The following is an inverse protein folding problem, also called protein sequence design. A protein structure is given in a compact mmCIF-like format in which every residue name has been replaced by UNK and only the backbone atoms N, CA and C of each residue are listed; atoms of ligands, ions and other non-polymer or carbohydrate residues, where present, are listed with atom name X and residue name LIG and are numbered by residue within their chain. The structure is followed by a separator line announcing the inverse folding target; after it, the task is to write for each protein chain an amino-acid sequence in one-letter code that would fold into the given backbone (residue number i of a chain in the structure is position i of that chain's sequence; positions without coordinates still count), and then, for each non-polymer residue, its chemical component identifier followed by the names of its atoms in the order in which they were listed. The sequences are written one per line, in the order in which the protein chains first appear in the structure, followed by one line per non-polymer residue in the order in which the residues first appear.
data_IF_482674816036
#
_entry.id   IF_482674816036
#
_cell.length_a   1.000
_cell.length_b   1.000
_cell.length_c   1.000
_cell.angle_alpha   90.00
_cell.angle_beta   90.00
_cell.angle_gamma   90.00
#
_symmetry.space_group_name_H-M   'P 1'
#
loop_
_entity.id
_entity.type
_entity.pdbx_description
1 polymer ?
#
# COMPACT_ATOMS: atom_id res chain seq x y z
N UNK A 1 -61.01 -31.00 44.27
CA UNK A 1 -60.57 -31.87 45.01
C UNK A 1 -59.07 -32.30 44.25
N UNK A 2 -57.82 -32.30 44.91
CA UNK A 2 -56.39 -32.17 44.38
C UNK A 2 -55.86 -30.93 43.98
N UNK A 3 -54.60 -31.11 44.25
CA UNK A 3 -54.05 -29.78 45.10
C UNK A 3 -53.12 -29.25 44.29
N UNK A 4 -53.16 -27.61 44.44
CA UNK A 4 -51.96 -26.76 44.02
C UNK A 4 -50.30 -27.59 45.06
N UNK A 5 -49.61 -27.61 43.76
CA UNK A 5 -48.30 -28.07 44.35
C UNK A 5 -47.70 -26.96 43.94
N UNK A 6 -46.97 -26.02 44.67
CA UNK A 6 -45.80 -25.06 45.25
C UNK A 6 -44.28 -25.73 44.49
N UNK A 7 -43.99 -25.20 43.54
CA UNK A 7 -42.82 -26.09 42.54
C UNK A 7 -41.75 -24.45 42.75
N UNK A 8 -40.54 -24.88 42.98
CA UNK A 8 -39.78 -23.43 43.07
C UNK A 8 -39.13 -23.35 41.72
N UNK A 9 -38.73 -22.01 41.65
CA UNK A 9 -38.10 -20.97 40.83
C UNK A 9 -36.63 -21.68 40.35
N UNK A 10 -36.28 -21.86 39.45
CA UNK A 10 -35.34 -21.90 38.31
C UNK A 10 -35.15 -21.33 38.02
N UNK A 11 -34.74 -19.76 37.64
CA UNK A 11 -34.09 -19.10 36.80
C UNK A 11 -33.28 -19.78 36.05
N UNK A 12 -32.79 -20.21 34.94
CA UNK A 12 -32.20 -20.25 34.31
C UNK A 12 -31.79 -19.25 33.08
N UNK A 13 -31.02 -18.31 33.95
CA UNK A 13 -30.22 -17.38 33.23
C UNK A 13 -29.00 -18.19 31.99
N UNK A 14 -30.07 -17.69 31.13
CA UNK A 14 -29.07 -18.36 29.12
C UNK A 14 -28.45 -17.58 29.07
N UNK A 15 -27.23 -16.93 29.16
CA UNK A 15 -26.20 -16.45 28.46
C UNK A 15 -26.01 -16.86 27.17
N UNK A 16 -27.12 -16.47 26.48
CA UNK A 16 -26.44 -16.47 25.25
C UNK A 16 -25.23 -15.69 24.36
N UNK A 17 -24.52 -16.25 24.79
CA UNK A 17 -23.04 -15.58 24.14
C UNK A 17 -22.73 -15.30 23.06
N UNK A 18 -23.40 -14.10 22.42
CA UNK A 18 -23.68 -13.39 21.42
C UNK A 18 -22.27 -13.66 20.65
N UNK A 19 -22.27 -14.52 19.18
CA UNK A 19 -21.17 -15.03 18.34
C UNK A 19 -21.39 -13.47 18.03
N UNK A 20 -20.38 -12.64 18.41
CA UNK A 20 -19.48 -11.67 17.60
C UNK A 20 -18.72 -12.16 16.22
N UNK A 21 -20.06 -12.11 14.80
CA UNK A 21 -18.86 -12.74 14.29
C UNK A 21 -18.09 -11.26 13.93
N UNK A 22 -16.66 -12.01 13.66
CA UNK A 22 -15.46 -10.75 13.38
C UNK A 22 -16.21 -10.07 12.01
N UNK A 23 -15.94 -8.83 12.22
CA UNK A 23 -16.42 -7.72 11.14
C UNK A 23 -15.27 -8.13 10.06
N UNK A 24 -15.18 -8.68 9.17
CA UNK A 24 -14.11 -9.23 8.06
C UNK A 24 -13.60 -8.07 8.16
N UNK A 25 -11.93 -8.11 8.77
CA UNK A 25 -11.18 -7.37 8.50
C UNK A 25 -11.21 -6.42 6.46
N UNK A 26 -11.65 -5.34 6.52
CA UNK A 26 -11.45 -4.45 5.32
C UNK A 26 -9.97 -4.93 4.83
N UNK A 27 -10.47 -5.96 3.36
CA UNK A 27 -9.21 -6.43 2.68
C UNK A 27 -8.11 -4.77 2.26
N UNK A 28 -8.34 -4.01 2.77
CA UNK A 28 -6.63 -3.34 2.12
C UNK A 28 -5.63 -3.89 1.67
N UNK A 29 -5.71 -3.91 0.40
CA UNK A 29 -4.91 -4.13 -0.84
C UNK A 29 -3.54 -4.09 -0.12
N UNK A 30 -3.35 -5.28 0.40
CA UNK A 30 -1.70 -5.18 1.49
C UNK A 30 -0.64 -5.24 0.21
N UNK A 31 0.43 -4.53 0.60
CA UNK A 31 1.55 -4.74 0.00
C UNK A 31 1.95 -5.96 -0.19
N UNK A 32 2.21 -6.47 -1.43
CA UNK A 32 3.34 -7.98 -1.90
C UNK A 32 4.50 -7.95 -2.57
N UNK A 33 4.95 -8.83 -2.07
CA UNK A 33 6.37 -8.96 -2.36
C UNK A 33 6.56 -9.96 -3.39
N UNK A 34 7.04 -9.87 -4.40
CA UNK A 34 7.30 -10.70 -5.51
C UNK A 34 8.81 -11.73 -5.64
N UNK A 35 8.37 -12.74 -5.00
CA UNK A 35 9.99 -13.35 -5.15
C UNK A 35 10.84 -13.63 -6.62
N UNK A 36 12.15 -13.41 -6.40
CA UNK A 36 12.85 -13.68 -7.84
C UNK A 36 13.34 -15.59 -7.47
N UNK A 37 12.71 -16.78 -7.00
CA UNK A 37 13.04 -17.87 -7.05
C UNK A 37 12.56 -18.51 -7.91
N UNK A 38 13.46 -18.89 -8.84
CA UNK A 38 13.45 -19.81 -10.27
C UNK A 38 12.14 -21.10 -10.21
N UNK A 39 12.50 -21.73 -8.92
CA UNK A 39 11.79 -23.17 -8.27
C UNK A 39 11.15 -22.91 -6.92
N UNK A 40 9.99 -23.95 -7.03
CA UNK A 40 9.75 -23.73 -5.73
C UNK A 40 10.16 -24.81 -4.70
N UNK A 41 10.78 -24.04 -3.99
CA UNK A 41 11.91 -24.86 -2.89
C UNK A 41 11.92 -23.93 -1.17
N UNK A 42 11.77 -25.24 -0.18
CA UNK A 42 11.51 -24.25 1.02
C UNK A 42 13.16 -23.44 1.10
N UNK A 43 13.60 -24.39 0.94
CA UNK A 43 15.23 -23.17 1.01
C UNK A 43 15.28 -22.15 0.32
N UNK A 44 15.41 -21.95 -0.69
CA UNK A 44 15.20 -20.92 -1.83
C UNK A 44 14.14 -19.73 -1.38
N UNK A 45 12.55 -20.20 -1.05
CA UNK A 45 11.64 -19.09 -0.61
C UNK A 45 12.15 -18.70 0.53
N UNK A 46 12.43 -19.28 1.72
CA UNK A 46 12.67 -19.22 3.16
C UNK A 46 13.79 -18.12 3.19
N UNK A 47 14.70 -18.13 2.52
CA UNK A 47 15.73 -17.42 2.47
C UNK A 47 15.77 -15.84 1.91
N UNK A 48 14.80 -16.14 1.00
CA UNK A 48 13.63 -14.81 1.04
C UNK A 48 13.15 -13.73 1.83
N UNK A 49 12.16 -14.91 2.20
CA UNK A 49 11.42 -14.65 3.71
C UNK A 49 12.43 -13.63 4.79
N UNK A 50 13.18 -14.87 5.24
CA UNK A 50 14.21 -14.22 6.01
C UNK A 50 14.85 -12.45 5.79
N UNK A 51 14.78 -12.22 4.82
CA UNK A 51 15.55 -10.98 4.05
C UNK A 51 14.23 -10.14 4.24
N UNK A 52 13.28 -10.27 3.82
CA UNK A 52 12.12 -9.42 4.44
C UNK A 52 11.51 -9.10 5.60
N UNK A 53 12.04 -10.25 6.26
CA UNK A 53 12.25 -10.29 8.47
C UNK A 53 13.06 -9.72 8.62
N UNK A 54 14.55 -9.71 8.35
CA UNK A 54 15.79 -9.26 8.49
C UNK A 54 15.87 -7.60 8.05
N UNK A 55 15.33 -7.31 7.37
CA UNK A 55 14.81 -5.47 6.24
C UNK A 55 13.67 -4.97 6.87
N UNK A 56 13.10 -5.68 7.99
CA UNK A 56 11.98 -5.05 8.68
C UNK A 56 10.93 -4.92 7.38
N UNK A 57 10.83 -5.58 6.28
CA UNK A 57 9.74 -5.09 5.03
C UNK A 57 8.28 -5.94 5.78
N UNK A 58 8.75 -6.90 6.38
CA UNK A 58 7.65 -7.61 6.90
C UNK A 58 6.92 -6.81 7.60
N UNK A 59 7.29 -6.29 8.45
CA UNK A 59 6.52 -5.27 9.68
C UNK A 59 6.24 -4.13 8.96
N UNK A 60 6.69 -3.86 8.29
CA UNK A 60 6.42 -2.06 6.78
C UNK A 60 4.55 -2.89 6.48
N UNK A 61 4.75 -3.60 6.06
CA UNK A 61 3.30 -4.89 5.64
C UNK A 61 3.37 -5.53 4.22
N UNK A 62 4.63 -5.87 4.09
CA UNK A 62 5.05 -7.13 3.08
C UNK A 62 4.58 -8.51 3.38
N UNK A 63 3.09 -8.57 4.32
CA UNK A 63 3.09 -10.05 4.60
C UNK A 63 3.10 -11.35 3.58
N UNK A 64 2.83 -10.84 2.06
CA UNK A 64 2.60 -11.34 1.02
C UNK A 64 3.37 -11.56 0.37
N UNK A 65 4.43 -13.18 -0.04
CA UNK A 65 5.38 -13.02 -1.06
C UNK A 65 4.61 -13.97 -1.78
N UNK A 66 4.66 -13.40 -3.13
CA UNK A 66 4.63 -13.85 -4.48
C UNK A 66 5.53 -14.99 -4.89
N UNK A 67 5.23 -16.07 -4.85
CA UNK A 67 6.32 -17.03 -5.40
C UNK A 67 5.42 -17.92 -6.75
N UNK A 68 5.29 -17.55 -7.42
CA UNK A 68 4.60 -17.75 -9.17
C UNK A 68 5.10 -19.32 -9.27
N UNK A 69 6.51 -19.83 -9.09
CA UNK A 69 6.74 -21.21 -9.29
C UNK A 69 5.98 -22.11 -8.37
N UNK A 70 5.24 -22.19 -7.23
CA UNK A 70 4.40 -23.15 -6.69
C UNK A 70 2.94 -23.23 -6.77
N UNK A 71 2.58 -22.40 -7.68
CA UNK A 71 1.34 -23.09 -8.26
C UNK A 71 1.12 -23.75 -8.57
N UNK A 72 1.55 -24.88 -9.36
CA UNK A 72 1.45 -26.32 -9.53
C UNK A 72 2.52 -27.29 -8.82
N UNK A 73 3.46 -26.83 -7.46
CA UNK A 73 4.05 -27.61 -7.55
C UNK A 73 3.84 -28.28 -6.22
N UNK A 74 4.20 -29.66 -5.99
CA UNK A 74 3.87 -30.51 -5.25
C UNK A 74 4.71 -29.86 -3.54
N UNK A 75 5.87 -28.72 -4.05
CA UNK A 75 6.33 -28.41 -2.45
C UNK A 75 5.84 -27.05 -1.91
N UNK A 76 4.66 -27.31 -2.63
CA UNK A 76 3.31 -25.48 -2.38
C UNK A 76 3.26 -26.21 -0.87
N UNK A 77 2.73 -27.02 -0.28
CA UNK A 77 2.44 -26.67 0.90
C UNK A 77 3.59 -26.65 2.15
N UNK A 78 4.40 -27.10 1.93
CA UNK A 78 5.89 -27.07 2.69
C UNK A 78 6.42 -26.06 2.71
N UNK A 79 6.48 -24.97 1.70
CA UNK A 79 6.68 -23.60 1.06
C UNK A 79 5.33 -23.00 2.03
N UNK A 80 4.33 -22.49 1.81
CA UNK A 80 3.69 -22.12 2.72
C UNK A 80 3.78 -22.42 4.13
N UNK A 81 3.96 -23.34 4.44
CA UNK A 81 3.67 -23.76 5.82
C UNK A 81 5.35 -23.53 6.91
N UNK A 82 6.44 -23.01 6.10
CA UNK A 82 7.75 -22.05 6.13
C UNK A 82 7.44 -20.53 6.34
N UNK A 83 6.57 -20.20 5.54
CA UNK A 83 6.27 -19.17 5.25
C UNK A 83 5.26 -18.30 6.73
N UNK A 84 4.61 -19.04 6.88
CA UNK A 84 3.82 -19.30 7.78
C UNK A 84 4.42 -18.70 8.99
N UNK A 85 5.40 -19.73 9.57
CA UNK A 85 6.42 -19.48 11.10
C UNK A 85 6.81 -18.59 10.87
N UNK A 86 7.15 -17.58 9.61
CA UNK A 86 7.53 -16.40 9.47
C UNK A 86 6.36 -15.09 9.64
N UNK A 87 5.26 -15.56 9.69
CA UNK A 87 4.27 -14.66 9.55
C UNK A 87 3.97 -13.70 8.25
N UNK A 88 4.62 -14.65 7.22
CA UNK A 88 4.41 -13.94 5.86
C UNK A 88 3.46 -15.70 4.90
N UNK A 89 2.37 -14.70 4.18
CA UNK A 89 1.59 -15.17 3.38
C UNK A 89 2.12 -16.26 2.04
N UNK A 90 1.96 -17.30 1.21
CA UNK A 90 2.31 -17.63 0.38
C UNK A 90 1.32 -17.25 -0.49
N UNK A 91 1.65 -16.46 -1.97
CA UNK A 91 0.81 -16.03 -2.70
C UNK A 91 0.98 -16.78 -4.16
N UNK A 92 0.63 -17.70 -5.11
CA UNK A 92 0.98 -18.02 -6.14
C UNK A 92 0.58 -17.70 -7.02
N UNK A 93 0.00 -16.69 -7.42
CA UNK A 93 -0.22 -15.91 -8.67
C UNK A 93 -0.36 -13.83 -8.57
N UNK A 94 0.42 -13.78 -9.26
CA UNK A 94 0.42 -12.31 -9.42
C UNK A 94 -1.69 -11.70 -9.55
N UNK A 95 -1.62 -10.75 -8.57
CA UNK A 95 -3.11 -10.21 -9.06
C UNK A 95 -3.43 -9.83 -10.26
N UNK A 96 -4.42 -9.73 -10.98
CA UNK A 96 -4.48 -8.99 -12.08
C UNK A 96 -4.48 -7.59 -12.04
N UNK A 97 -4.22 -6.92 -13.52
CA UNK A 97 -3.74 -5.92 -13.61
C UNK A 97 -2.64 -4.98 -12.72
N UNK A 98 -1.90 -6.12 -11.98
CA UNK A 98 -0.73 -5.51 -11.20
C UNK A 98 0.42 -5.22 -12.22
N UNK A 99 1.07 -4.11 -11.66
CA UNK A 99 2.78 -4.30 -12.06
C UNK A 99 3.86 -4.10 -11.20
N UNK A 100 4.89 -4.60 -11.72
CA UNK A 100 5.69 -5.52 -10.47
C UNK A 100 7.05 -4.40 -10.80
N UNK A 101 6.89 -3.80 -9.29
CA UNK A 101 8.07 -2.89 -9.45
C UNK A 101 9.30 -3.50 -8.82
N UNK A 102 10.54 -3.14 -9.91
CA UNK A 102 11.68 -3.60 -9.12
C UNK A 102 12.44 -2.76 -8.94
N UNK A 103 13.43 -3.58 -7.91
CA UNK A 103 14.19 -2.65 -6.77
C UNK A 103 15.32 -3.41 -6.56
N UNK A 104 16.54 -2.53 -6.32
CA UNK A 104 17.82 -2.96 -6.13
C UNK A 104 18.80 -1.76 -5.40
N UNK A 105 20.06 -2.00 -5.14
CA UNK A 105 20.64 -1.45 -4.21
C UNK A 105 21.15 0.14 -4.65
N UNK A 106 21.06 0.29 -5.83
CA UNK A 106 21.19 1.83 -6.84
C UNK A 106 20.24 2.22 -7.65
N UNK A 107 18.79 1.69 -7.01
CA UNK A 107 17.66 2.52 -7.73
C UNK A 107 16.89 3.68 -7.01
N UNK A 108 17.08 4.67 -7.94
CA UNK A 108 16.85 5.88 -7.78
C UNK A 108 15.68 5.84 -6.73
N UNK A 109 15.63 6.65 -5.17
CA UNK A 109 14.68 6.72 -4.70
C UNK A 109 13.80 7.68 -5.31
N UNK A 110 13.66 8.70 -6.43
CA UNK A 110 12.91 9.79 -7.14
C UNK A 110 12.13 8.98 -7.98
N UNK A 111 12.90 8.21 -8.83
CA UNK A 111 12.54 7.37 -9.95
C UNK A 111 11.20 6.50 -9.08
N UNK A 112 11.44 5.42 -8.21
CA UNK A 112 11.00 4.35 -7.38
C UNK A 112 9.94 5.76 -7.27
N UNK A 113 9.74 6.44 -6.28
CA UNK A 113 8.98 7.36 -5.41
C UNK A 113 7.66 7.70 -6.60
N UNK A 114 7.96 8.22 -7.84
CA UNK A 114 7.33 8.42 -9.03
C UNK A 114 6.59 7.33 -9.48
N UNK A 115 7.26 5.96 -9.80
CA UNK A 115 6.78 4.58 -10.50
C UNK A 115 5.57 4.26 -8.93
N UNK A 116 6.01 4.23 -8.18
CA UNK A 116 5.07 3.86 -7.47
C UNK A 116 4.06 5.18 -7.18
N UNK A 117 3.70 6.08 -7.03
CA UNK A 117 3.12 7.43 -7.09
C UNK A 117 1.99 6.93 -8.35
N UNK A 118 2.65 6.65 -9.52
CA UNK A 118 1.81 6.19 -10.81
C UNK A 118 0.83 5.28 -10.69
N UNK A 119 1.46 4.25 -10.15
CA UNK A 119 0.34 2.83 -9.49
C UNK A 119 -0.31 3.04 -8.49
N UNK A 120 -0.52 3.75 -7.35
CA UNK A 120 -0.97 4.31 -6.46
C UNK A 120 -2.23 5.51 -7.31
N UNK A 121 -1.70 6.39 -8.04
CA UNK A 121 -2.76 7.15 -9.00
C UNK A 121 -3.59 6.09 -9.68
N UNK A 122 -3.44 4.98 -10.39
CA UNK A 122 -3.57 3.88 -10.94
C UNK A 122 -4.74 2.81 -10.25
N UNK A 123 -5.11 2.86 -9.10
CA UNK A 123 -5.13 2.25 -8.21
C UNK A 123 -4.99 0.56 -8.53
N UNK A 124 -3.54 0.32 -9.16
CA UNK A 124 -3.28 -0.85 -9.09
C UNK A 124 -2.41 -1.66 -8.16
N UNK A 125 -2.60 -2.96 -8.04
CA UNK A 125 -2.01 -3.99 -6.47
C UNK A 125 -0.30 -3.45 -6.43
N UNK A 126 0.24 -3.20 -5.30
CA UNK A 126 0.96 -2.46 -5.03
C UNK A 126 2.25 -3.84 -4.89
N UNK A 127 2.79 -3.82 -5.59
CA UNK A 127 3.88 -5.37 -5.67
C UNK A 127 5.34 -4.34 -5.96
N UNK A 128 5.97 -5.23 -5.23
CA UNK A 128 7.88 -4.77 -5.88
C UNK A 128 8.56 -6.40 -5.47
N UNK A 129 9.68 -6.17 -6.50
CA UNK A 129 10.74 -7.13 -6.58
C UNK A 129 11.99 -6.35 -6.30
N UNK A 130 12.97 -7.57 -5.43
CA UNK A 130 14.38 -7.27 -5.42
C UNK A 130 14.42 -8.48 -4.02
N UNK A 131 16.15 -8.11 -3.61
CA UNK A 131 16.76 -9.06 -2.66
C UNK A 131 16.47 -7.57 -1.93
N UNK A 132 15.69 -8.10 -0.20
CA UNK A 132 14.84 -7.60 0.38
C UNK A 132 16.44 -6.91 1.46
N UNK A 133 17.48 -8.05 1.56
CA UNK A 133 18.04 -7.63 2.91
C UNK A 133 19.59 -7.33 2.16
N UNK A 134 19.22 -6.65 0.23
CA UNK A 134 20.56 -5.84 0.20
C UNK A 134 19.80 -4.20 -0.73
N UNK A 135 18.86 -3.88 -0.02
CA UNK A 135 18.46 -2.42 -0.29
C UNK A 135 19.07 -2.21 0.11
N UNK A 136 19.46 -0.50 -0.48
CA UNK A 136 20.22 0.71 0.80
C UNK A 136 19.03 0.95 1.43
N UNK A 137 19.33 1.92 2.75
CA UNK A 137 18.25 2.38 3.79
C UNK A 137 17.18 3.19 2.69
N UNK A 138 17.68 4.32 1.44
CA UNK A 138 16.73 4.90 0.91
C UNK A 138 15.92 4.43 0.54
N UNK A 139 16.45 3.11 -0.69
CA UNK A 139 15.14 2.93 -1.28
C UNK A 139 14.05 1.76 -0.43
N UNK A 140 14.81 1.38 0.47
CA UNK A 140 13.72 0.65 1.66
C UNK A 140 13.17 1.51 2.54
N UNK A 141 13.55 2.56 2.77
CA UNK A 141 12.31 4.30 3.37
C UNK A 141 11.45 4.61 2.37
N UNK A 142 11.58 4.10 1.13
CA UNK A 142 10.44 4.17 -0.12
C UNK A 142 9.71 3.44 -0.15
N UNK A 143 9.86 1.96 0.13
CA UNK A 143 9.01 0.99 -0.43
C UNK A 143 8.22 0.14 1.25
N UNK A 144 8.80 1.05 2.06
CA UNK A 144 8.45 1.04 3.53
C UNK A 144 7.54 2.50 4.38
N UNK A 145 7.51 3.18 3.29
CA UNK A 145 6.51 4.19 3.76
C UNK A 145 5.55 3.88 4.26
N UNK A 146 4.93 4.03 5.23
CA UNK A 146 3.48 3.42 6.41
C UNK A 146 2.59 4.17 5.35
N UNK A 147 2.97 5.84 5.11
CA UNK A 147 1.87 6.74 4.53
C UNK A 147 1.37 6.59 3.29
N UNK A 148 2.16 6.06 2.59
CA UNK A 148 2.05 6.10 0.86
C UNK A 148 1.64 4.48 0.86
N UNK A 149 2.05 3.39 1.63
CA UNK A 149 1.20 1.88 1.86
C UNK A 149 -0.15 2.03 2.66
N UNK A 150 -0.40 2.77 3.43
CA UNK A 150 -2.26 3.12 3.45
C UNK A 150 -2.56 3.81 2.15
N UNK A 151 -2.47 4.83 2.16
CA UNK A 151 -2.97 5.17 0.61
C UNK A 151 -2.99 4.34 -0.58
N UNK A 152 -1.90 3.39 -0.48
CA UNK A 152 -1.90 2.01 -1.69
C UNK A 152 -3.42 1.29 -1.13
N UNK A 153 -3.22 1.11 0.09
CA UNK A 153 -4.07 0.05 0.54
C UNK A 153 -5.77 0.83 0.73
N UNK A 154 -5.89 1.78 -0.16
CA UNK A 154 -7.45 2.78 -0.20
C UNK A 154 -8.44 1.79 -0.58
N UNK A 155 -9.11 1.07 0.04
CA UNK A 155 -10.53 0.45 -0.23
C UNK A 155 -11.31 0.68 -1.41
N UNK A 156 -11.61 2.07 -1.93
CA UNK A 156 -12.40 3.12 -2.38
C UNK A 156 -11.73 2.53 -4.01
N UNK A 157 -10.67 2.25 -4.35
CA UNK A 157 -10.60 1.99 -5.45
C UNK A 157 -10.39 2.93 -6.28
N UNK A 158 -10.61 4.47 -6.10
CA UNK A 158 -10.92 4.91 -7.72
C UNK A 158 -9.24 5.35 -8.08
N UNK A 159 -9.78 4.92 -9.67
CA UNK A 159 -8.67 5.67 -10.07
C UNK A 159 -8.65 6.93 -10.56
N UNK A 160 -7.33 7.70 -10.28
CA UNK A 160 -7.04 9.43 -10.30
C UNK A 160 -7.66 9.54 -11.97
N UNK A 161 -7.96 10.72 -11.67
CA UNK A 161 -8.29 11.54 -12.85
C UNK A 161 -6.66 13.05 -13.30
N UNK A 162 -6.69 12.89 -14.47
CA UNK A 162 -5.80 13.90 -15.21
C UNK A 162 -6.17 15.36 -14.75
N UNK A 163 -5.50 16.26 -14.04
CA UNK A 163 -6.05 17.49 -14.27
C UNK A 163 -4.70 18.39 -14.84
N UNK A 164 -3.71 17.82 -15.17
CA UNK A 164 -2.67 18.37 -16.11
C UNK A 164 -1.96 17.05 -16.74
N UNK A 165 -1.25 17.51 -17.89
CA UNK A 165 -0.56 16.32 -18.96
C UNK A 165 0.64 17.30 -19.60
N UNK A 166 1.75 17.80 -19.83
CA UNK A 166 2.41 18.35 -20.38
C UNK A 166 3.65 17.19 -20.46
N UNK A 167 4.44 18.22 -21.40
CA UNK A 167 5.62 17.52 -21.33
C UNK A 167 6.86 17.25 -20.58
N UNK A 168 6.49 18.01 -19.64
CA UNK A 168 7.62 18.87 -18.45
C UNK A 168 7.13 18.43 -17.09
N UNK A 169 5.20 18.20 -17.04
CA UNK A 169 5.13 18.10 -15.64
C UNK A 169 3.57 16.89 -16.05
N UNK A 170 3.59 16.44 -14.96
CA UNK A 170 1.89 15.76 -14.77
C UNK A 170 1.42 16.23 -13.17
N UNK A 171 0.02 15.95 -13.65
CA UNK A 171 -0.85 16.24 -12.26
C UNK A 171 -2.13 15.58 -12.62
N UNK A 172 -2.35 14.81 -11.41
CA UNK A 172 -3.62 14.17 -11.15
C UNK A 172 -3.80 14.04 -9.58
N UNK A 173 -5.35 14.12 -9.94
CA UNK A 173 -5.60 13.77 -8.31
C UNK A 173 -6.63 12.44 -8.49
N UNK A 174 -7.00 11.89 -7.22
CA UNK A 174 -7.36 10.61 -6.81
C UNK A 174 -8.23 10.56 -5.82
N UNK A 175 -9.73 10.37 -5.22
CA UNK A 175 -10.36 10.35 -4.26
C UNK A 175 -10.00 8.67 -3.33
N UNK A 176 -9.63 9.20 -1.76
CA UNK A 176 -9.18 8.48 -1.49
C UNK A 176 -10.18 8.25 0.09
N UNK A 177 -10.18 6.88 0.46
CA UNK A 177 -11.71 6.82 1.23
C UNK A 177 -12.95 7.63 1.42
N UNK A 178 -13.76 8.24 2.25
CA UNK A 178 -15.17 8.63 1.77
C UNK A 178 -15.01 9.64 1.55
N UNK A 179 -13.56 10.23 2.41
CA UNK A 179 -13.70 12.33 1.43
C UNK A 179 -12.77 12.56 1.42
N UNK A 180 -11.41 11.96 1.44
CA UNK A 180 -9.92 12.15 0.86
C UNK A 180 -9.96 12.68 -0.49
N UNK A 181 -8.25 13.36 -0.17
CA UNK A 181 -8.22 13.89 -1.45
C UNK A 181 -7.13 13.32 -1.76
N UNK A 182 -6.00 12.89 -2.44
CA UNK A 182 -5.09 12.76 -2.51
C UNK A 182 -4.27 13.68 -4.30
N UNK A 183 -3.21 14.55 -4.24
CA UNK A 183 -2.81 15.24 -5.90
C UNK A 183 -1.55 14.35 -6.28
N UNK A 184 -1.21 13.95 -6.94
CA UNK A 184 0.01 13.52 -7.43
C UNK A 184 0.91 14.99 -8.20
N UNK A 185 2.10 15.19 -7.96
CA UNK A 185 2.47 16.28 -8.28
C UNK A 185 3.89 15.71 -9.16
N UNK A 186 4.39 15.75 -10.61
CA UNK A 186 5.19 14.51 -10.83
C UNK A 186 5.61 15.78 -12.15
N UNK A 187 7.51 16.06 -11.91
CA UNK A 187 8.35 16.67 -12.57
C UNK A 187 8.82 15.41 -13.69
N UNK A 188 8.27 15.30 -14.57
CA UNK A 188 9.31 14.51 -15.80
C UNK A 188 10.50 15.75 -16.74
N UNK A 189 10.84 16.28 -16.09
CA UNK A 189 11.89 16.80 -16.51
C UNK A 189 13.46 16.52 -15.51
N UNK A 190 14.28 17.02 -16.25
CA UNK A 190 15.90 16.82 -15.91
C UNK A 190 16.64 18.16 -15.09
N UNK A 191 15.63 19.07 -14.84
CA UNK A 191 16.02 20.29 -13.76
C UNK A 191 14.68 20.30 -12.30
N UNK A 192 15.20 20.45 -11.64
CA UNK A 192 14.14 21.14 -10.45
C UNK A 192 12.92 22.14 -10.71
N UNK A 193 11.78 21.61 -10.53
CA UNK A 193 10.84 22.73 -11.31
C UNK A 193 9.88 22.74 -10.55
N UNK A 194 9.35 24.38 -10.29
CA UNK A 194 7.82 24.36 -9.25
C UNK A 194 6.87 23.53 -9.72
N UNK A 195 6.30 22.59 -9.34
CA UNK A 195 5.10 22.21 -9.90
C UNK A 195 3.72 22.12 -9.12
N UNK A 196 2.97 22.90 -9.51
CA UNK A 196 1.80 23.31 -8.92
C UNK A 196 0.62 23.43 -9.07
N UNK A 197 -0.54 22.94 -9.07
CA UNK A 197 -1.84 22.83 -9.19
C UNK A 197 -3.00 24.04 -8.62
N UNK A 198 -4.04 24.55 -9.17
CA UNK A 198 -4.83 25.35 -9.06
C UNK A 198 -6.05 24.35 -8.30
N UNK A 199 -5.79 25.13 -6.70
CA UNK A 199 -6.86 24.13 -5.61
C UNK A 199 -8.64 24.42 -6.46
N UNK A 200 -8.91 25.88 -7.69
CA UNK A 200 -9.92 25.37 -8.21
C UNK A 200 -10.60 24.31 -8.84
N UNK A 201 -9.19 23.62 -9.67
CA UNK A 201 -9.29 22.25 -10.97
C UNK A 201 -9.60 21.38 -9.95
N UNK A 202 -9.17 21.46 -8.93
CA UNK A 202 -9.36 20.36 -7.46
C UNK A 202 -10.91 20.54 -7.05
N UNK A 203 -11.69 21.28 -7.43
CA UNK A 203 -13.03 21.76 -6.52
C UNK A 203 -12.39 21.90 -5.51
N UNK A 204 -11.91 22.50 -4.93
CA UNK A 204 -11.66 22.92 -3.35
C UNK A 204 -11.33 24.19 -3.73
N UNK A 205 -12.30 24.52 -2.57
CA UNK A 205 -12.19 26.55 -1.96
C UNK A 205 -11.33 27.14 -0.59
N UNK A 206 -11.07 28.36 -0.65
CA UNK A 206 -10.73 28.30 0.67
C UNK A 206 -8.66 28.44 0.65
N UNK A 207 -8.03 28.09 1.98
CA UNK A 207 -7.51 27.87 2.34
C UNK A 207 -6.85 26.00 2.57
N UNK A 208 -6.39 25.53 1.36
CA UNK A 208 -6.16 24.08 1.62
C UNK A 208 -4.86 23.96 2.13
N UNK A 209 -4.89 22.90 3.46
CA UNK A 209 -3.66 22.47 3.85
C UNK A 209 -3.35 21.27 3.16
N UNK A 210 -2.10 20.56 2.95
CA UNK A 210 -1.83 19.12 2.43
C UNK A 210 -0.55 18.66 3.45
N UNK A 211 -0.23 17.39 3.03
CA UNK A 211 0.84 16.77 3.60
C UNK A 211 1.62 15.90 2.72
N UNK A 212 2.66 16.03 2.28
CA UNK A 212 3.65 15.26 1.28
C UNK A 212 3.71 13.65 1.88
N UNK A 213 3.03 13.00 1.53
CA UNK A 213 2.84 11.28 2.15
C UNK A 213 4.39 10.78 2.49
N UNK A 214 4.93 11.07 1.12
CA UNK A 214 6.71 10.50 1.32
C UNK A 214 7.47 11.37 1.86
N UNK A 215 7.74 12.39 2.45
CA UNK A 215 8.25 13.08 3.27
C UNK A 215 7.69 13.62 4.43
N UNK A 216 6.30 14.29 4.85
CA UNK A 216 5.51 14.52 5.62
C UNK A 216 5.36 15.88 5.79
N UNK A 217 5.77 16.50 4.91
CA UNK A 217 6.42 18.14 4.43
C UNK A 217 5.26 18.76 4.71
N UNK A 218 4.72 19.46 5.19
CA UNK A 218 3.09 20.49 5.49
C UNK A 218 3.55 21.28 3.95
N UNK A 219 2.15 21.80 3.15
CA UNK A 219 1.86 22.02 2.27
C UNK A 219 0.66 23.64 2.60
N UNK A 220 1.06 24.42 2.01
CA UNK A 220 -0.59 25.64 2.35
C UNK A 220 -0.84 25.90 0.85
N UNK A 221 -1.93 26.40 0.60
CA UNK A 221 -2.42 26.93 -1.07
C UNK A 221 -1.69 28.50 -1.09
N UNK A 222 -1.02 29.14 -1.48
CA UNK A 222 -1.11 30.76 -1.57
C UNK A 222 -1.41 30.75 -3.07
N UNK A 223 -2.28 32.11 -2.87
CA UNK A 223 -2.98 32.70 -3.92
C UNK A 223 -3.61 31.63 -4.79
N UNK A 224 -4.29 30.64 -4.18
CA UNK A 224 -5.23 29.38 -5.21
C UNK A 224 -4.65 28.57 -5.26
N UNK A 225 -2.79 28.59 -5.19
CA UNK A 225 -1.85 27.34 -5.90
C UNK A 225 -1.01 26.85 -4.75
N UNK A 226 -1.29 25.37 -5.08
CA UNK A 226 -0.93 23.81 -3.89
C UNK A 226 -0.02 23.44 -4.84
N UNK A 227 1.36 23.58 -4.22
CA UNK A 227 2.54 22.64 -4.71
C UNK A 227 3.87 23.17 -3.87
N UNK A 228 5.28 22.43 -4.92
CA UNK A 228 6.32 23.14 -4.85
C UNK A 228 7.61 22.92 -5.67
N UNK A 229 8.61 22.87 -5.23
CA UNK A 229 9.63 22.04 -6.46
C UNK A 229 9.99 20.86 -5.98
N UNK A 230 10.10 20.51 -6.85
CA UNK A 230 9.83 18.65 -7.67
C UNK A 230 11.23 18.79 -7.70
N UNK A 231 12.16 17.84 -7.14
CA UNK A 231 13.31 17.28 -8.17
C UNK A 231 13.11 16.51 -9.51
N UNK A 232 14.29 16.50 -10.54
CA UNK A 232 13.66 15.91 -11.74
C UNK A 232 13.51 14.46 -11.77
N UNK A 233 12.41 14.02 -12.47
CA UNK A 233 11.75 12.84 -12.37
C UNK A 233 11.42 12.27 -11.11
N UNK A 234 11.31 13.19 -10.28
CA UNK A 234 10.70 12.97 -8.70
C UNK A 234 9.16 13.20 -8.95
N UNK A 235 7.94 12.91 -7.97
CA UNK A 235 6.92 13.00 -7.26
C UNK A 235 6.30 13.94 -6.09
N UNK A 236 5.58 14.73 -5.80
CA UNK A 236 5.37 14.92 -4.60
C UNK A 236 4.14 13.91 -4.71
N UNK A 237 3.67 13.90 -3.28
CA UNK A 237 2.11 13.08 -2.83
C UNK A 237 1.42 13.80 -2.40
N UNK A 238 0.37 14.57 -2.17
CA UNK A 238 -0.04 15.19 -1.73
C UNK A 238 -1.45 15.07 -1.13
N UNK A 239 -1.46 14.83 0.61
CA UNK A 239 -2.86 14.34 0.80
C UNK A 239 -3.43 15.71 1.59
N UNK A 240 -4.69 15.99 1.13
CA UNK A 240 -5.53 17.43 1.43
C UNK A 240 -5.98 17.20 3.20
N UNK A 241 -5.62 17.54 4.12
CA UNK A 241 -6.36 17.60 5.34
C UNK A 241 -7.28 18.94 5.52
#
# INVERSE_FOLDING_TARGET
MCPVRLLAAVLVAGVCGGCAVPDPDPVVPQPHWVSSAAVCSVPAVVAEADGLVGSGLRDAGYRRLVVAPCADSPHRFAVAAALAGRGIELVTAIPAGAVVNSVAADTSEAALRTELTADLMAARPWMVRGVAGALSPGVRGVVANADVLALAGDQRGAVGGVVRDDAGVFIASRAVGLKGLVVALTNRGDQPTGVVVATAALSLAGTIRAIDAWSGREFTSRSGLLGGVVGPGDSLLLEIV
#
